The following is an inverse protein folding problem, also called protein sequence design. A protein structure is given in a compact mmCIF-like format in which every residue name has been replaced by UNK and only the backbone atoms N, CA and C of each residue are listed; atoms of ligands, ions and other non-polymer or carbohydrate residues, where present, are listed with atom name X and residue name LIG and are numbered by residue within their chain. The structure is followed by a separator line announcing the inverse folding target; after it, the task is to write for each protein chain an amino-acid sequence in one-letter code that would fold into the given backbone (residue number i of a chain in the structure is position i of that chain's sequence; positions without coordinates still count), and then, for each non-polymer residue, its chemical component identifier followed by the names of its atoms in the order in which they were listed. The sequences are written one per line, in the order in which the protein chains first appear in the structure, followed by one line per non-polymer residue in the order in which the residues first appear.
data_IF_894379625316
#
_entry.id   IF_894379625316
#
_cell.length_a   1.000
_cell.length_b   1.000
_cell.length_c   1.000
_cell.angle_alpha   90.00
_cell.angle_beta   90.00
_cell.angle_gamma   90.00
#
_symmetry.space_group_name_H-M   'P 1'
#
loop_
_entity.id
_entity.type
_entity.pdbx_description
1 polymer ?
#
# COMPACT_ATOMS: atom_id res chain seq x y z
N UNK A 1 -17.31 24.41 -27.53
CA UNK A 1 -16.39 23.97 -28.13
C UNK A 1 -15.21 22.38 -27.70
N UNK A 2 -16.02 21.52 -28.63
CA UNK A 2 -15.62 20.27 -28.18
C UNK A 2 -13.72 20.08 -28.13
N UNK A 3 -13.51 19.28 -26.85
CA UNK A 3 -12.18 19.04 -27.06
C UNK A 3 -12.76 17.31 -26.56
N UNK A 4 -12.85 16.77 -27.61
CA UNK A 4 -12.68 15.49 -28.02
C UNK A 4 -11.92 14.80 -28.42
N UNK A 5 -10.29 14.93 -28.37
CA UNK A 5 -9.38 14.71 -29.41
C UNK A 5 -7.77 13.97 -28.36
N UNK A 6 -8.03 13.57 -27.27
CA UNK A 6 -6.47 12.97 -26.55
C UNK A 6 -6.92 11.67 -26.10
N UNK A 7 -7.78 10.49 -26.76
CA UNK A 7 -8.09 9.61 -25.80
C UNK A 7 -7.91 8.63 -27.34
N UNK A 8 -6.63 7.97 -27.41
CA UNK A 8 -6.19 6.25 -27.76
C UNK A 8 -7.67 5.89 -28.69
N UNK A 9 -8.02 6.21 -30.02
CA UNK A 9 -9.25 5.43 -30.92
C UNK A 9 -8.70 4.44 -31.95
N UNK A 10 -7.75 3.81 -31.30
CA UNK A 10 -7.35 2.49 -32.17
C UNK A 10 -8.21 1.44 -31.85
N UNK A 11 -8.42 0.68 -33.47
CA UNK A 11 -9.73 -0.39 -32.71
C UNK A 11 -9.16 -1.35 -31.87
N UNK A 12 -9.67 -1.87 -31.07
CA UNK A 12 -9.83 -3.00 -30.10
C UNK A 12 -9.43 -4.15 -30.98
N UNK A 13 -8.17 -4.65 -31.20
CA UNK A 13 -7.91 -5.82 -31.86
C UNK A 13 -8.29 -6.82 -30.85
N UNK A 14 -8.90 -7.89 -31.52
CA UNK A 14 -8.61 -8.99 -30.32
C UNK A 14 -7.41 -9.79 -30.38
N UNK A 15 -7.16 -9.10 -29.10
CA UNK A 15 -5.86 -9.74 -29.02
C UNK A 15 -6.19 -11.05 -28.25
N UNK A 16 -5.47 -12.06 -28.61
CA UNK A 16 -5.48 -13.48 -27.83
C UNK A 16 -4.45 -13.36 -26.99
N UNK A 17 -4.21 -12.74 -26.84
CA UNK A 17 -3.33 -12.65 -25.25
C UNK A 17 -3.41 -11.51 -24.66
N UNK A 18 -4.48 -11.91 -23.60
CA UNK A 18 -4.61 -11.20 -22.33
C UNK A 18 -3.20 -11.23 -21.51
N UNK A 19 -1.97 -10.43 -21.54
CA UNK A 19 -1.19 -10.33 -20.82
C UNK A 19 0.19 -9.48 -21.30
N UNK A 20 -0.60 -7.95 -21.80
CA UNK A 20 0.47 -7.07 -22.60
C UNK A 20 -0.12 -5.97 -22.06
N UNK A 21 0.19 -5.12 -21.39
CA UNK A 21 0.14 -3.76 -20.53
C UNK A 21 -0.02 -3.13 -22.27
N UNK A 22 -0.74 -2.07 -22.31
CA UNK A 22 -0.70 -1.38 -23.55
C UNK A 22 0.87 -0.81 -23.46
N UNK A 23 1.26 -1.13 -25.15
CA UNK A 23 2.65 -0.67 -25.46
C UNK A 23 2.51 0.36 -24.83
N UNK A 24 3.70 0.94 -24.07
CA UNK A 24 4.44 2.40 -23.94
C UNK A 24 4.33 3.31 -25.09
N UNK A 25 3.75 4.41 -25.78
CA UNK A 25 3.64 4.91 -26.67
C UNK A 25 4.72 5.71 -26.35
N UNK A 26 4.80 6.02 -25.52
CA UNK A 26 6.19 7.15 -24.99
C UNK A 26 7.35 7.00 -26.02
N UNK A 27 7.66 7.58 -26.30
CA UNK A 27 8.90 7.76 -27.41
C UNK A 27 10.01 7.76 -25.79
N UNK A 28 11.18 6.50 -26.01
CA UNK A 28 12.00 6.80 -25.54
C UNK A 28 13.14 8.25 -25.49
N UNK A 29 12.25 8.99 -24.49
CA UNK A 29 13.53 10.59 -24.66
C UNK A 29 14.42 10.17 -23.88
N UNK A 30 15.71 9.43 -24.27
CA UNK A 30 16.75 9.18 -23.06
C UNK A 30 17.26 10.50 -22.74
N UNK A 31 16.99 11.51 -23.17
CA UNK A 31 17.12 13.12 -22.51
C UNK A 31 16.30 13.20 -21.40
N UNK A 32 15.38 13.02 -21.01
CA UNK A 32 14.09 12.97 -20.13
C UNK A 32 14.11 12.13 -19.64
N UNK A 33 14.78 10.95 -19.56
CA UNK A 33 14.80 10.22 -18.54
C UNK A 33 15.71 10.30 -17.78
N UNK A 34 15.29 10.26 -16.54
CA UNK A 34 15.66 10.88 -15.36
C UNK A 34 15.94 9.96 -14.74
N UNK A 35 17.68 10.28 -15.71
CA UNK A 35 18.43 8.98 -15.53
C UNK A 35 19.18 8.26 -13.94
N UNK A 36 19.79 6.79 -14.27
CA UNK A 36 20.35 6.62 -13.25
C UNK A 36 21.25 7.87 -12.29
N UNK A 37 21.25 8.23 -11.19
CA UNK A 37 21.81 9.27 -10.54
C UNK A 37 21.77 10.65 -10.30
N UNK A 38 20.53 11.28 -10.77
CA UNK A 38 19.79 12.42 -10.34
C UNK A 38 19.06 12.49 -9.37
N UNK A 39 18.91 11.99 -8.48
CA UNK A 39 17.54 12.16 -7.62
C UNK A 39 17.71 13.81 -7.08
N UNK A 40 16.50 14.49 -7.16
CA UNK A 40 16.67 15.57 -5.99
C UNK A 40 17.53 15.83 -4.74
N UNK A 41 18.12 16.50 -3.98
CA UNK A 41 18.48 16.56 -2.91
C UNK A 41 17.75 16.12 -1.60
N UNK A 42 16.06 16.58 -2.04
CA UNK A 42 15.39 15.93 -0.89
C UNK A 42 14.79 14.57 -0.97
N UNK A 43 15.31 13.93 -1.80
CA UNK A 43 15.27 12.24 -1.92
C UNK A 43 16.66 11.85 -1.38
N UNK A 44 17.45 12.58 -1.20
CA UNK A 44 18.32 11.70 -0.18
C UNK A 44 18.65 11.51 1.17
N UNK A 45 18.93 10.19 1.55
CA UNK A 45 18.68 10.12 2.98
C UNK A 45 20.17 9.90 3.42
N UNK A 46 20.18 9.72 5.07
CA UNK A 46 21.35 9.61 5.55
C UNK A 46 21.35 8.05 5.94
N UNK A 47 22.17 7.12 5.73
CA UNK A 47 21.91 5.87 6.23
C UNK A 47 22.26 5.30 7.90
N UNK A 48 21.29 4.30 7.99
CA UNK A 48 21.47 4.11 9.66
C UNK A 48 22.55 3.76 10.27
N UNK A 49 22.47 3.97 11.34
CA UNK A 49 24.17 3.40 12.38
C UNK A 49 23.38 2.27 12.98
N UNK A 50 24.53 1.40 13.05
CA UNK A 50 24.01 0.18 14.60
C UNK A 50 23.89 -0.89 13.64
N UNK A 51 23.39 -2.23 14.84
CA UNK A 51 23.12 -3.25 14.39
C UNK A 51 22.14 -3.78 14.42
N UNK A 52 20.85 -3.37 15.01
CA UNK A 52 19.56 -3.49 15.01
C UNK A 52 18.85 -3.67 13.43
N UNK A 53 18.95 -3.19 12.54
CA UNK A 53 18.99 -4.01 11.05
C UNK A 53 19.34 -5.11 10.61
N UNK A 54 20.50 -5.37 11.14
CA UNK A 54 21.81 -6.72 11.11
C UNK A 54 20.38 -7.56 11.69
N UNK A 55 19.96 -7.45 12.93
CA UNK A 55 19.33 -8.42 14.11
C UNK A 55 17.80 -8.78 13.02
N UNK A 56 17.07 -7.56 12.74
CA UNK A 56 16.20 -7.52 12.42
C UNK A 56 15.56 -8.58 11.18
N UNK A 57 17.09 -8.55 9.79
CA UNK A 57 17.25 -9.46 8.80
C UNK A 57 17.55 -10.77 9.39
N UNK A 58 18.16 -11.07 10.56
CA UNK A 58 18.27 -12.19 10.75
C UNK A 58 17.05 -12.68 11.35
N UNK A 59 16.38 -12.33 11.77
CA UNK A 59 14.64 -12.99 12.62
C UNK A 59 14.15 -13.28 11.46
N UNK A 60 14.12 -12.38 10.17
CA UNK A 60 13.24 -12.47 9.16
C UNK A 60 13.21 -13.85 8.34
N UNK A 61 15.42 -13.59 7.80
CA UNK A 61 15.60 -14.94 7.40
C UNK A 61 15.49 -16.25 8.00
N UNK A 62 15.53 -15.95 9.10
CA UNK A 62 15.19 -17.39 10.09
C UNK A 62 13.96 -18.10 10.36
N UNK A 63 13.06 -16.97 10.07
CA UNK A 63 11.69 -17.31 10.00
C UNK A 63 11.38 -17.62 8.66
N UNK A 64 12.08 -17.98 7.39
CA UNK A 64 11.28 -17.72 6.35
C UNK A 64 10.48 -16.43 5.77
N UNK A 65 10.13 -15.92 5.90
CA UNK A 65 8.99 -14.69 6.01
C UNK A 65 9.78 -13.88 4.85
N UNK A 66 9.05 -13.32 4.31
CA UNK A 66 9.22 -12.07 3.11
C UNK A 66 8.54 -10.63 4.22
N UNK A 67 9.06 -9.63 3.52
CA UNK A 67 8.54 -8.38 3.68
C UNK A 67 8.48 -7.31 2.53
N UNK A 68 7.74 -7.11 2.30
CA UNK A 68 7.00 -5.61 1.21
C UNK A 68 8.45 -4.48 1.05
N UNK A 69 9.39 -4.37 2.29
CA UNK A 69 10.46 -3.68 2.30
C UNK A 69 11.29 -4.25 1.48
N UNK A 70 11.86 -5.46 1.14
CA UNK A 70 12.65 -6.07 0.27
C UNK A 70 11.96 -6.42 -0.88
N UNK A 71 11.00 -6.88 -1.00
CA UNK A 71 10.42 -7.49 -2.54
C UNK A 71 9.83 -6.32 -3.50
N UNK A 72 9.74 -5.18 -2.51
CA UNK A 72 9.00 -3.82 -3.36
C UNK A 72 10.56 -2.85 -2.94
N UNK A 73 11.74 -2.87 -3.19
CA UNK A 73 12.65 -2.51 -2.98
C UNK A 73 12.68 -0.92 -2.15
N UNK A 74 11.59 -1.27 -0.94
CA UNK A 74 11.69 0.20 -0.37
C UNK A 74 12.71 0.96 0.30
N UNK A 75 12.74 2.42 -0.06
CA UNK A 75 13.72 3.10 0.33
C UNK A 75 14.05 3.15 1.40
N UNK A 76 12.72 2.91 2.40
CA UNK A 76 12.73 3.09 3.82
C UNK A 76 13.58 1.67 4.91
N UNK A 77 13.67 0.81 4.00
CA UNK A 77 13.87 -0.34 4.58
C UNK A 77 14.73 -0.66 5.68
N UNK A 78 16.35 0.04 5.73
CA UNK A 78 17.31 0.77 6.86
C UNK A 78 16.97 1.16 7.67
N UNK A 79 16.13 2.13 7.51
CA UNK A 79 15.61 3.24 8.54
C UNK A 79 14.34 1.89 9.68
N UNK A 80 13.68 1.86 8.49
CA UNK A 80 12.55 0.84 9.82
C UNK A 80 13.11 -0.49 10.43
N UNK A 81 13.93 -1.44 9.62
CA UNK A 81 14.71 -2.00 10.78
C UNK A 81 15.60 -1.62 11.45
N UNK A 82 15.84 -0.71 11.27
CA UNK A 82 16.85 0.13 12.30
C UNK A 82 16.60 0.40 13.47
N UNK A 83 14.94 0.31 13.33
CA UNK A 83 13.57 0.32 14.84
C UNK A 83 12.97 -0.74 15.06
N UNK A 84 13.43 -1.63 14.64
CA UNK A 84 13.26 -2.83 14.81
C UNK A 84 11.68 -3.16 14.43
N UNK A 85 11.34 -2.40 13.20
CA UNK A 85 9.94 -2.58 12.20
C UNK A 85 10.02 -2.92 11.10
N UNK A 86 8.84 -4.19 10.78
CA UNK A 86 9.01 -4.29 8.97
C UNK A 86 7.26 -4.57 9.22
N UNK A 87 7.07 -4.55 7.51
CA UNK A 87 5.50 -4.89 7.18
C UNK A 87 5.59 -6.17 6.06
N UNK A 88 5.32 -7.44 6.67
CA UNK A 88 5.11 -8.86 6.28
C UNK A 88 4.29 -8.91 5.53
N UNK A 89 5.02 -9.52 4.28
CA UNK A 89 4.30 -10.07 2.72
C UNK A 89 4.26 -11.10 3.06
N UNK A 90 2.43 -11.25 3.10
CA UNK A 90 2.11 -13.03 3.22
C UNK A 90 1.86 -13.35 2.28
N UNK A 91 1.25 -14.50 2.27
CA UNK A 91 1.22 -15.80 1.09
C UNK A 91 2.63 -15.80 0.37
N UNK A 92 3.39 -15.83 0.68
CA UNK A 92 4.85 -16.07 -0.37
C UNK A 92 4.92 -14.76 -1.23
N UNK A 93 6.12 -14.38 -2.16
CA UNK A 93 6.60 -13.25 -2.76
C UNK A 93 5.47 -12.95 -4.23
N UNK A 94 4.83 -13.95 -4.80
CA UNK A 94 4.86 -14.69 -6.02
C UNK A 94 3.10 -13.85 -5.79
N UNK A 95 2.74 -12.61 -6.71
CA UNK A 95 1.29 -12.01 -7.14
C UNK A 95 0.55 -12.62 -8.39
N UNK A 96 -0.46 -12.76 -7.83
CA UNK A 96 -1.44 -13.62 -9.70
C UNK A 96 -1.51 -12.04 -10.12
N UNK A 97 -1.59 -10.81 -9.61
CA UNK A 97 -1.60 -9.66 -10.43
C UNK A 97 -0.01 -8.70 -10.69
N UNK A 98 0.15 -8.21 -11.62
CA UNK A 98 1.19 -7.21 -12.51
C UNK A 98 0.88 -6.01 -12.57
N UNK A 99 0.52 -5.45 -11.16
CA UNK A 99 0.56 -3.85 -11.19
C UNK A 99 1.70 -2.84 -11.94
N UNK A 100 1.92 -1.68 -12.77
CA UNK A 100 2.52 -1.15 -13.80
C UNK A 100 3.80 -0.90 -12.60
N UNK A 101 3.87 -0.45 -11.51
CA UNK A 101 4.17 0.51 -10.46
C UNK A 101 5.50 -0.42 -9.38
N UNK A 102 4.62 -1.55 -9.51
CA UNK A 102 4.60 -2.74 -8.10
C UNK A 102 5.76 -3.81 -8.49
N UNK A 103 7.02 -4.07 -7.59
CA UNK A 103 8.07 -4.71 -8.54
C UNK A 103 7.83 -6.56 -7.72
N UNK A 104 6.85 -6.54 -6.92
CA UNK A 104 6.08 -7.77 -6.80
C UNK A 104 6.32 -8.42 -7.73
N UNK A 105 7.05 -10.09 -8.04
CA UNK A 105 7.17 -10.68 -8.68
C UNK A 105 5.23 -11.61 -9.42
N UNK A 106 5.28 -11.86 -10.59
CA UNK A 106 3.97 -12.25 -11.07
C UNK A 106 4.16 -13.63 -11.19
N UNK A 107 3.13 -14.16 -10.99
CA UNK A 107 3.18 -15.67 -11.37
C UNK A 107 1.69 -15.90 -11.37
N UNK A 108 1.40 -17.04 -12.30
CA UNK A 108 -0.28 -16.82 -12.91
C UNK A 108 -0.29 -18.58 -11.67
N UNK A 109 0.57 -19.11 -11.24
CA UNK A 109 1.17 -20.75 -10.31
C UNK A 109 1.34 -20.34 -9.06
N UNK A 110 1.23 -19.18 -8.36
CA UNK A 110 1.39 -19.33 -6.91
C UNK A 110 1.98 -20.41 -6.42
N UNK A 111 2.40 -20.26 -5.09
CA UNK A 111 2.90 -21.75 -4.41
C UNK A 111 2.37 -22.10 -3.40
N UNK A 112 1.37 -22.91 -2.63
CA UNK A 112 0.71 -23.44 -1.98
C UNK A 112 0.73 -22.72 -0.47
N UNK A 113 -0.63 -22.04 -0.17
CA UNK A 113 -0.05 -21.39 1.11
C UNK A 113 0.80 -22.58 1.96
N UNK A 114 1.70 -21.83 3.20
CA UNK A 114 2.33 -22.79 4.21
C UNK A 114 1.37 -22.30 5.38
N UNK A 115 0.89 -23.52 6.06
CA UNK A 115 0.16 -23.43 7.06
C UNK A 115 0.65 -23.04 8.30
N UNK A 116 1.90 -23.07 8.40
CA UNK A 116 2.85 -22.62 9.75
C UNK A 116 3.19 -21.26 9.97
N UNK A 117 3.10 -20.37 8.29
CA UNK A 117 3.29 -19.11 8.18
C UNK A 117 2.51 -18.16 9.42
N UNK A 118 1.39 -18.74 9.98
CA UNK A 118 0.59 -17.53 10.74
C UNK A 118 1.57 -17.32 12.29
N UNK A 119 1.90 -19.00 12.44
CA UNK A 119 3.04 -19.10 13.67
C UNK A 119 3.73 -18.36 13.43
N UNK A 120 4.84 -18.27 12.28
CA UNK A 120 6.01 -18.05 12.02
C UNK A 120 5.97 -16.37 12.19
N UNK A 121 4.63 -15.57 11.72
CA UNK A 121 4.39 -14.17 11.75
C UNK A 121 4.48 -14.00 13.14
N UNK A 122 3.68 -14.28 14.12
CA UNK A 122 3.36 -14.46 15.64
C UNK A 122 4.30 -14.03 16.37
N UNK A 123 5.42 -15.36 16.42
CA UNK A 123 6.60 -15.29 16.93
C UNK A 123 7.69 -14.23 16.37
N UNK A 124 7.50 -13.80 14.83
CA UNK A 124 8.50 -12.52 14.57
C UNK A 124 8.24 -11.35 15.44
N UNK A 125 6.82 -11.23 15.31
CA UNK A 125 6.39 -9.95 16.07
C UNK A 125 6.76 -9.76 17.51
N UNK A 126 6.84 -11.02 18.21
CA UNK A 126 6.83 -11.65 19.72
C UNK A 126 8.67 -10.93 19.82
N UNK A 127 9.29 -11.83 18.73
CA UNK A 127 10.80 -11.80 18.93
C UNK A 127 11.38 -10.10 18.60
N UNK A 128 10.91 -9.48 18.06
CA UNK A 128 11.04 -7.94 17.10
C UNK A 128 10.34 -6.99 18.37
N UNK A 129 9.74 -7.28 19.53
CA UNK A 129 8.76 -6.56 20.34
C UNK A 129 7.66 -5.64 19.85
N UNK A 130 7.27 -6.05 18.23
CA UNK A 130 6.37 -4.86 17.67
C UNK A 130 5.08 -5.08 18.69
N UNK A 131 5.09 -3.49 19.30
CA UNK A 131 3.83 -2.71 19.10
C UNK A 131 2.48 -2.59 18.28
N UNK A 132 2.85 -2.30 17.21
CA UNK A 132 1.78 -2.50 16.01
C UNK A 132 2.77 -2.80 14.89
N UNK A 133 2.29 -3.71 14.18
CA UNK A 133 2.08 -4.32 12.75
C UNK A 133 1.97 -4.10 11.63
N UNK A 134 1.79 -4.19 10.97
CA UNK A 134 1.41 -3.91 9.17
C UNK A 134 1.68 -5.16 8.40
N UNK A 135 0.63 -5.95 8.32
CA UNK A 135 0.50 -6.79 7.53
C UNK A 135 0.03 -6.72 5.86
N UNK A 136 0.85 -7.05 5.22
CA UNK A 136 -0.08 -6.92 3.66
C UNK A 136 0.51 -8.13 3.02
N UNK A 137 -0.45 -8.18 1.60
CA UNK A 137 -0.38 -9.96 1.02
C UNK A 137 -0.42 -9.28 -0.04
N UNK A 138 0.38 -10.58 -0.96
CA UNK A 138 -0.20 -10.78 -2.57
C UNK A 138 -1.20 -10.72 -3.22
N UNK A 139 -1.91 -10.32 -4.36
CA UNK A 139 -2.72 -11.04 -4.37
C UNK A 139 -2.71 -12.24 -5.44
N UNK A 140 -3.93 -13.04 -4.85
CA UNK A 140 -3.83 -14.39 -4.51
C UNK A 140 -5.20 -15.31 -5.58
N UNK A 141 -5.53 -13.89 -6.39
CA UNK A 141 -7.07 -14.76 -7.35
C UNK A 141 -6.65 -16.43 -7.81
N UNK A 142 -5.96 -17.28 -7.61
CA UNK A 142 -6.02 -18.36 -7.25
C UNK A 142 -6.33 -19.05 -6.49
N UNK A 143 -6.92 -18.74 -5.52
CA UNK A 143 -7.58 -18.89 -4.18
C UNK A 143 -9.07 -18.40 -3.82
N UNK A 144 -10.43 -19.30 -3.86
CA UNK A 144 -11.71 -18.99 -3.87
C UNK A 144 -11.87 -17.31 -2.87
N UNK A 145 -11.13 -17.93 -1.86
CA UNK A 145 -11.56 -16.65 -1.03
C UNK A 145 -10.29 -15.24 -1.06
N UNK A 146 -9.87 -15.48 -1.92
CA UNK A 146 -8.17 -14.61 -2.27
C UNK A 146 -6.92 -14.60 -1.05
N UNK A 147 -7.00 -15.94 -0.24
CA UNK A 147 -6.31 -15.77 1.17
C UNK A 147 -6.97 -15.30 2.27
N UNK A 148 -8.13 -14.37 1.86
CA UNK A 148 -9.08 -13.92 3.27
C UNK A 148 -8.80 -15.03 4.67
N UNK A 149 -9.11 -16.23 4.79
CA UNK A 149 -9.10 -16.84 6.11
C UNK A 149 -7.67 -16.63 6.83
N UNK A 150 -6.93 -17.08 5.41
CA UNK A 150 -5.17 -17.30 6.10
C UNK A 150 -4.84 -15.84 6.57
N UNK A 151 -5.15 -14.72 5.90
CA UNK A 151 -4.88 -13.64 6.37
C UNK A 151 -5.25 -13.65 7.64
N UNK A 152 -6.96 -13.85 8.25
CA UNK A 152 -7.48 -13.76 9.47
C UNK A 152 -6.83 -15.03 10.82
N UNK A 153 -6.29 -16.25 9.73
CA UNK A 153 -5.71 -16.47 10.91
C UNK A 153 -4.35 -16.20 11.80
N UNK A 154 -3.56 -15.38 10.56
CA UNK A 154 -2.49 -15.03 11.19
C UNK A 154 -2.54 -13.61 12.56
N UNK A 155 -3.95 -12.98 12.02
CA UNK A 155 -4.40 -11.94 13.25
C UNK A 155 -4.69 -12.66 14.47
N UNK A 156 -5.53 -13.80 14.34
CA UNK A 156 -5.71 -14.56 15.57
C UNK A 156 -4.10 -15.14 16.28
N UNK A 157 -3.52 -15.50 15.18
CA UNK A 157 -2.41 -16.61 16.05
C UNK A 157 -1.59 -14.89 16.07
N UNK A 158 -1.26 -13.77 15.79
CA UNK A 158 -1.15 -12.29 16.80
C UNK A 158 -1.26 -12.45 17.97
N UNK A 159 -2.47 -12.33 17.97
CA UNK A 159 -3.42 -11.55 19.21
C UNK A 159 -3.21 -12.87 20.16
N UNK A 160 -3.16 -14.03 19.75
CA UNK A 160 -2.68 -15.14 20.73
C UNK A 160 -1.03 -14.95 21.80
N UNK A 161 -0.52 -14.83 20.88
CA UNK A 161 0.78 -14.74 20.98
C UNK A 161 1.57 -13.41 21.89
N UNK A 162 0.48 -12.44 21.30
CA UNK A 162 1.08 -11.42 21.75
C UNK A 162 0.16 -10.32 21.91
N UNK A 163 -0.33 -10.61 23.32
CA UNK A 163 -1.59 -9.72 23.42
C UNK A 163 -1.27 -7.77 23.35
N UNK A 164 -2.15 -7.02 22.93
CA UNK A 164 -1.72 -5.71 23.16
C UNK A 164 -1.40 -5.21 22.15
N UNK A 165 -0.21 -6.06 21.20
CA UNK A 165 0.02 -5.62 19.58
C UNK A 165 -1.44 -5.49 19.00
N UNK A 166 -1.37 -3.89 18.08
CA UNK A 166 -1.52 -3.88 17.34
C UNK A 166 -1.76 -3.88 15.98
N UNK A 167 -2.64 -4.17 15.33
CA UNK A 167 -2.41 -4.67 13.85
C UNK A 167 -3.15 -3.75 12.73
N UNK A 168 -2.48 -3.64 11.11
CA UNK A 168 -2.69 -2.32 10.51
C UNK A 168 -3.07 -4.08 9.26
N UNK A 169 -3.81 -3.88 8.46
CA UNK A 169 -4.00 -5.09 7.42
C UNK A 169 -4.07 -4.00 6.16
N UNK A 170 -3.36 -4.53 5.67
CA UNK A 170 -3.00 -3.66 3.86
C UNK A 170 -3.26 -5.07 2.89
N UNK A 171 -4.64 -4.90 2.47
CA UNK A 171 -5.29 -5.94 1.42
C UNK A 171 -5.40 -5.47 0.23
N UNK A 172 -5.63 -6.76 -0.84
CA UNK A 172 -6.22 -6.74 -1.81
C UNK A 172 -7.28 -6.30 -1.93
N UNK A 173 -7.97 -6.27 -3.17
CA UNK A 173 -9.37 -5.12 -3.24
C UNK A 173 -10.31 -7.42 -3.28
N UNK A 174 -9.60 -7.93 -3.22
CA UNK A 174 -10.57 -9.55 -3.45
C UNK A 174 -10.95 -9.55 -4.82
N UNK A 175 -11.36 -8.97 -5.44
CA UNK A 175 -12.12 -9.05 -7.04
C UNK A 175 -13.53 -8.27 -6.37
N UNK A 176 -13.51 -7.91 -5.48
CA UNK A 176 -14.64 -7.66 -4.74
C UNK A 176 -15.42 -8.54 -4.07
N UNK A 177 -15.06 -9.81 -3.76
CA UNK A 177 -15.91 -10.53 -3.08
C UNK A 177 -15.89 -9.87 -1.63
N UNK A 178 -17.16 -9.49 -1.40
CA UNK A 178 -17.40 -8.90 0.45
C UNK A 178 -17.60 -10.27 1.08
N UNK A 179 -17.54 -11.86 0.79
CA UNK A 179 -17.46 -12.54 1.89
C UNK A 179 -15.91 -12.46 2.47
N UNK A 180 -15.23 -12.20 1.54
CA UNK A 180 -13.58 -12.19 2.36
C UNK A 180 -12.89 -10.85 2.79
N UNK A 181 -14.13 -10.08 2.13
CA UNK A 181 -13.26 -8.68 3.35
C UNK A 181 -14.58 -9.18 4.37
N UNK A 182 -15.81 -9.17 4.60
CA UNK A 182 -16.21 -9.70 6.02
C UNK A 182 -15.59 -10.97 6.95
N UNK A 183 -14.57 -11.49 6.66
CA UNK A 183 -13.62 -12.22 6.87
C UNK A 183 -12.44 -11.56 7.20
N UNK A 184 -12.08 -10.49 6.99
CA UNK A 184 -10.83 -9.71 7.40
C UNK A 184 -11.57 -8.54 8.01
N UNK A 185 -12.70 -7.93 8.09
CA UNK A 185 -13.35 -7.29 9.02
C UNK A 185 -13.79 -7.84 10.29
N UNK A 186 -13.66 -8.73 10.52
CA UNK A 186 -14.30 -9.43 11.44
C UNK A 186 -12.79 -9.85 12.25
N UNK A 187 -12.08 -10.12 11.61
CA UNK A 187 -10.77 -10.89 12.40
C UNK A 187 -10.06 -9.51 13.09
N UNK A 188 -10.88 -8.14 12.88
CA UNK A 188 -10.83 -6.39 13.86
C UNK A 188 -9.60 -6.34 13.54
N UNK A 189 -8.98 -6.18 12.68
CA UNK A 189 -7.76 -4.87 12.48
C UNK A 189 -7.98 -3.61 13.32
N UNK A 190 -6.70 -3.01 13.62
CA UNK A 190 -7.00 -1.48 14.25
C UNK A 190 -7.05 -0.53 13.40
N UNK A 191 -6.67 -0.80 12.06
CA UNK A 191 -6.40 -0.22 10.75
C UNK A 191 -6.96 -0.99 9.57
N UNK A 192 -7.74 -0.80 8.91
CA UNK A 192 -7.85 -1.65 7.83
C UNK A 192 -7.43 -0.56 6.77
N UNK A 193 -6.59 -0.98 5.94
CA UNK A 193 -5.87 -0.51 4.77
C UNK A 193 -6.39 -0.77 3.36
N UNK A 194 -6.52 -0.38 2.36
CA UNK A 194 -7.08 -1.07 0.74
C UNK A 194 -6.22 1.02 0.11
N UNK A 195 -5.44 0.72 -0.62
CA UNK A 195 -4.35 1.94 -1.07
C UNK A 195 -5.55 1.71 -2.67
N UNK A 196 -6.45 3.12 -2.79
CA UNK A 196 -5.89 3.64 -4.45
C UNK A 196 -5.46 3.67 -4.98
N UNK A 197 -3.87 4.19 -4.91
CA UNK A 197 -2.72 3.69 -5.11
C UNK A 197 -2.36 5.31 -6.62
N UNK A 198 -3.06 5.34 -7.47
CA UNK A 198 -3.34 6.17 -8.26
C UNK A 198 -4.76 7.25 -8.20
N UNK A 199 -4.64 8.43 -9.16
CA UNK A 199 -5.66 8.99 -9.52
C UNK A 199 -6.73 8.29 -10.27
N UNK A 200 -8.51 8.54 -11.04
CA UNK A 200 -9.24 7.93 -11.63
C UNK A 200 -8.69 7.54 -12.68
N UNK A 201 -8.06 8.44 -13.80
CA UNK A 201 -7.73 8.84 -15.09
C UNK A 201 -6.14 7.64 -15.01
N UNK A 202 -5.34 7.65 -14.39
CA UNK A 202 -4.27 7.34 -14.63
C UNK A 202 -4.67 5.04 -14.09
N UNK A 203 -5.63 4.80 -13.18
CA UNK A 203 -5.72 3.54 -12.61
C UNK A 203 -5.50 2.74 -13.93
N UNK A 204 -6.06 2.92 -15.06
CA UNK A 204 -5.99 2.06 -15.91
C UNK A 204 -5.14 1.60 -16.57
N UNK A 205 -4.07 2.48 -16.53
CA UNK A 205 -2.60 2.01 -16.41
C UNK A 205 -1.58 1.66 -15.62
N UNK A 206 -1.99 1.66 -14.27
CA UNK A 206 -1.40 1.67 -12.91
C UNK A 206 -1.82 0.35 -12.25
N UNK A 207 -2.68 -0.05 -12.22
CA UNK A 207 -3.40 -1.16 -11.42
C UNK A 207 -4.24 -2.11 -12.58
N UNK A 208 -3.51 -3.24 -12.24
CA UNK A 208 -3.39 -4.47 -13.29
C UNK A 208 -5.45 -4.63 -13.44
N UNK A 209 -5.58 -5.31 -12.32
CA UNK A 209 -6.82 -5.75 -12.20
C UNK A 209 -8.41 -4.64 -11.46
N UNK A 210 -7.36 -3.75 -10.16
CA UNK A 210 -8.11 -3.30 -9.48
C UNK A 210 -8.80 -1.58 -10.11
N UNK A 211 -10.38 -1.43 -9.63
CA UNK A 211 -10.62 -0.28 -10.20
C UNK A 211 -10.93 0.65 -9.26
N UNK A 212 -10.73 2.02 -9.85
CA UNK A 212 -11.00 3.04 -8.82
C UNK A 212 -12.10 3.40 -8.08
N UNK A 213 -13.51 3.12 -8.60
CA UNK A 213 -14.75 2.70 -8.08
C UNK A 213 -15.01 1.48 -7.47
N UNK A 214 -14.35 0.59 -7.41
CA UNK A 214 -14.48 -0.72 -6.25
C UNK A 214 -13.55 -0.21 -5.59
N UNK A 215 -12.08 0.00 -5.40
CA UNK A 215 -11.53 0.64 -4.30
C UNK A 215 -12.62 1.44 -3.26
N UNK A 216 -12.71 2.48 -3.82
CA UNK A 216 -13.44 3.48 -3.28
C UNK A 216 -15.40 2.74 -2.54
N UNK A 217 -15.66 2.20 -3.06
CA UNK A 217 -17.22 1.45 -2.78
C UNK A 217 -16.91 0.25 -1.47
N UNK A 218 -15.22 -0.53 -1.60
CA UNK A 218 -14.91 -0.84 -0.61
C UNK A 218 -14.41 -0.44 0.61
N UNK A 219 -13.85 0.68 0.64
CA UNK A 219 -13.37 1.65 1.81
C UNK A 219 -14.82 2.19 2.58
N UNK A 220 -15.89 2.32 1.74
CA UNK A 220 -17.34 2.80 2.48
C UNK A 220 -17.88 1.58 2.82
N UNK A 221 -17.48 0.93 2.20
CA UNK A 221 -18.00 -1.14 2.98
C UNK A 221 -17.41 -1.37 4.14
N UNK A 222 -16.06 -0.99 4.20
CA UNK A 222 -15.18 -1.24 5.93
C UNK A 222 -15.72 -0.21 6.58
N UNK A 223 -16.10 0.94 6.33
CA UNK A 223 -16.34 2.23 7.16
C UNK A 223 -17.90 2.00 7.85
N UNK A 224 -18.21 1.43 7.00
CA UNK A 224 -19.83 1.39 7.53
C UNK A 224 -20.36 -0.02 8.04
N UNK A 225 -19.22 -1.01 7.84
CA UNK A 225 -19.37 -2.15 8.59
C UNK A 225 -19.78 -2.10 10.22
N UNK A 226 -20.87 -2.41 10.52
CA UNK A 226 -21.42 -2.23 11.78
C UNK A 226 -20.57 -2.90 13.22
N UNK A 227 -20.18 -4.08 12.76
CA UNK A 227 -19.07 -4.53 14.07
C UNK A 227 -17.81 -3.70 14.09
N UNK A 228 -17.59 -2.96 14.08
CA UNK A 228 -16.07 -2.66 14.00
C UNK A 228 -16.00 -0.77 14.41
N UNK A 229 -16.61 -0.35 15.22
CA UNK A 229 -17.11 1.50 15.91
C UNK A 229 -15.48 2.00 16.16
N UNK A 230 -14.34 1.21 16.57
CA UNK A 230 -13.37 1.88 16.79
C UNK A 230 -11.96 1.77 15.13
N UNK A 231 -12.16 0.69 14.17
CA UNK A 231 -11.90 0.47 13.24
C UNK A 231 -11.30 1.86 12.37
N UNK A 232 -9.94 1.81 11.76
CA UNK A 232 -9.70 2.94 11.03
C UNK A 232 -9.63 2.77 9.98
N UNK A 233 -10.26 2.97 8.91
CA UNK A 233 -10.47 3.09 7.68
C UNK A 233 -8.45 4.27 6.80
N UNK A 234 -8.10 3.24 6.28
CA UNK A 234 -6.48 4.42 5.18
C UNK A 234 -6.90 3.46 3.57
N UNK A 235 -6.00 4.65 3.51
CA UNK A 235 -5.80 4.25 1.96
C UNK A 235 -4.27 5.12 1.55
N UNK A 236 -3.99 5.00 0.50
CA UNK A 236 -2.42 5.84 0.09
C UNK A 236 -2.57 6.00 -1.39
N UNK A 237 -1.83 7.08 -1.55
CA UNK A 237 -1.60 7.53 -3.28
C UNK A 237 -0.36 7.66 -3.13
N UNK A 238 -0.05 7.31 -4.42
CA UNK A 238 1.66 7.68 -4.85
C UNK A 238 2.05 8.67 -5.91
N UNK A 239 2.23 9.77 -5.75
CA UNK A 239 2.59 10.65 -6.73
C UNK A 239 3.59 10.71 -7.74
N UNK A 240 3.62 11.23 -8.63
CA UNK A 240 4.96 11.22 -10.03
C UNK A 240 4.44 10.55 -11.07
N UNK A 241 3.52 9.64 -11.07
CA UNK A 241 3.03 9.11 -11.91
C UNK A 241 2.22 9.85 -13.44
N UNK A 242 2.33 11.23 -13.60
CA UNK A 242 1.51 12.01 -14.17
C UNK A 242 0.51 12.69 -13.82
N UNK A 243 0.00 12.49 -12.72
CA UNK A 243 -1.24 13.17 -12.39
C UNK A 243 -1.17 14.44 -12.11
N UNK A 244 -2.09 15.50 -12.61
CA UNK A 244 -2.28 16.93 -12.14
C UNK A 244 -3.11 16.78 -10.79
N UNK A 245 -2.08 18.37 -10.00
CA UNK A 245 -2.60 18.82 -8.96
C UNK A 245 -3.99 18.47 -8.82
N UNK A 246 -4.95 19.08 -9.53
CA UNK A 246 -6.60 19.04 -9.24
C UNK A 246 -7.15 17.63 -9.07
N UNK A 247 -6.38 16.64 -10.15
CA UNK A 247 -6.92 15.17 -9.77
C UNK A 247 -6.16 14.75 -8.41
N UNK A 248 -5.56 14.38 -8.08
CA UNK A 248 -4.79 14.32 -6.75
C UNK A 248 -6.02 15.24 -5.66
N UNK A 249 -6.27 16.31 -5.42
CA UNK A 249 -7.53 16.73 -4.72
C UNK A 249 -8.57 16.36 -4.97
N UNK A 250 -9.26 15.64 -5.68
CA UNK A 250 -10.16 15.11 -6.26
C UNK A 250 -10.04 13.92 -5.63
N UNK A 251 -8.86 12.96 -5.58
CA UNK A 251 -8.76 11.73 -5.11
C UNK A 251 -9.09 11.64 -3.57
N UNK A 252 -8.45 13.14 -2.81
CA UNK A 252 -8.68 12.98 -1.56
C UNK A 252 -9.98 13.63 -1.16
N UNK A 253 -10.57 13.76 -2.15
CA UNK A 253 -12.05 14.20 -2.01
C UNK A 253 -13.14 13.11 -1.64
N UNK A 254 -13.02 12.08 -2.70
CA UNK A 254 -13.17 10.94 -3.25
C UNK A 254 -13.10 10.27 -1.87
N UNK A 255 -11.45 10.10 -1.63
CA UNK A 255 -11.25 9.08 -0.77
C UNK A 255 -12.33 9.78 1.01
N UNK A 256 -12.27 11.16 1.59
CA UNK A 256 -12.71 11.55 2.44
C UNK A 256 -14.30 10.77 2.55
N UNK A 257 -15.03 11.55 1.30
CA UNK A 257 -16.02 10.68 1.02
C UNK A 257 -16.59 9.26 1.38
N UNK A 258 -15.65 8.75 0.96
CA UNK A 258 -16.06 6.95 1.28
C UNK A 258 -15.36 6.75 2.44
N UNK A 259 -15.28 7.51 3.57
CA UNK A 259 -15.30 7.27 4.84
C UNK A 259 -13.55 6.70 5.09
N UNK A 260 -12.72 7.05 4.21
CA UNK A 260 -11.35 7.03 5.06
C UNK A 260 -10.68 8.31 5.87
N UNK A 261 -10.16 7.54 6.87
CA UNK A 261 -9.59 8.21 8.22
C UNK A 261 -8.25 8.69 8.04
N UNK A 262 -7.60 8.23 7.46
CA UNK A 262 -6.54 7.90 7.15
C UNK A 262 -5.93 8.24 5.53
N UNK A 263 -5.43 9.30 5.14
CA UNK A 263 -4.80 9.16 4.17
C UNK A 263 -3.23 9.06 4.00
N UNK A 264 -2.34 8.60 2.77
CA UNK A 264 -1.04 8.73 3.04
C UNK A 264 -0.46 9.11 1.69
N UNK A 265 0.44 9.68 1.57
CA UNK A 265 0.85 9.80 0.35
C UNK A 265 2.49 10.45 0.04
N UNK A 266 2.83 9.40 -1.16
CA UNK A 266 4.11 9.63 -1.16
C UNK A 266 5.01 9.46 -2.59
N UNK A 267 5.56 9.89 -2.68
CA UNK A 267 6.94 10.03 -4.04
C UNK A 267 6.50 8.40 -4.17
N UNK A 268 6.31 8.41 -5.72
CA UNK A 268 6.52 6.66 -6.68
C UNK A 268 8.03 6.98 -7.05
N UNK A 269 8.35 5.96 -6.54
CA UNK A 269 10.09 5.83 -6.97
C UNK A 269 9.91 4.21 -8.18
N UNK A 270 10.29 4.21 -9.30
CA UNK A 270 10.27 3.29 -9.86
C UNK A 270 11.26 2.45 -9.61
N UNK A 271 11.45 0.98 -9.34
CA UNK A 271 11.30 0.00 -8.56
C UNK A 271 12.72 -0.64 -10.08
N UNK A 272 12.55 -0.81 -10.91
CA UNK A 272 13.07 -1.34 -12.06
C UNK A 272 12.61 -0.54 -13.34
N UNK A 273 13.78 -0.90 -14.28
CA UNK A 273 13.41 -0.37 -15.46
C UNK A 273 11.93 -0.77 -16.69
N UNK A 274 11.52 -1.90 -16.18
CA UNK A 274 10.32 -2.02 -16.72
C UNK A 274 8.99 -2.01 -16.34
N UNK A 275 9.19 -0.98 -14.98
CA UNK A 275 7.82 -0.80 -14.39
C UNK A 275 7.82 0.66 -15.14
N UNK A 276 6.38 1.51 -14.51
CA UNK A 276 6.41 2.63 -15.34
C UNK A 276 7.14 4.03 -14.84
N UNK A 277 7.30 4.59 -15.90
CA UNK A 277 8.20 5.97 -15.56
C UNK A 277 7.86 6.86 -14.62
N UNK A 278 9.07 7.61 -13.63
CA UNK A 278 8.43 8.68 -13.02
C UNK A 278 8.34 9.45 -13.92
N UNK A 279 7.20 10.27 -13.75
CA UNK A 279 7.31 11.57 -14.50
C UNK A 279 7.38 12.93 -13.80
N UNK A 280 7.31 12.86 -12.74
CA UNK A 280 8.04 14.33 -11.83
C UNK A 280 8.21 13.74 -10.00
N UNK A 281 9.20 14.51 -9.89
CA UNK A 281 9.32 14.65 -8.61
C UNK A 281 9.00 15.95 -7.91
N UNK A 282 7.94 15.17 -6.87
CA UNK A 282 7.10 16.22 -6.72
C UNK A 282 7.89 16.83 -5.03
N UNK A 283 7.84 17.82 -5.34
CA UNK A 283 8.39 18.67 -3.63
C UNK A 283 7.79 18.79 -2.30
N UNK A 284 8.36 18.64 -1.62
CA UNK A 284 8.01 18.56 0.01
C UNK A 284 6.99 19.44 0.38
N UNK A 285 7.14 21.01 -0.68
CA UNK A 285 6.24 21.90 -0.13
C UNK A 285 4.71 21.40 -1.01
N UNK A 286 4.66 21.04 -1.91
CA UNK A 286 3.32 20.22 -2.67
C UNK A 286 2.74 19.12 -2.02
N UNK A 287 3.73 18.40 -0.91
CA UNK A 287 3.42 17.09 -0.03
C UNK A 287 2.29 18.19 1.14
N UNK A 288 3.35 19.17 1.67
CA UNK A 288 2.59 20.28 2.29
C UNK A 288 1.24 20.74 1.91
N UNK A 289 0.99 21.22 0.96
CA UNK A 289 -0.20 21.83 -0.16
C UNK A 289 -1.17 20.80 0.34
N UNK A 290 -1.24 19.27 0.15
CA UNK A 290 -2.08 18.08 -0.08
C UNK A 290 -2.31 17.82 1.38
N UNK A 291 -1.40 18.02 2.46
CA UNK A 291 -1.92 17.31 3.85
C UNK A 291 -2.81 18.48 4.54
N UNK A 292 -2.34 19.87 3.91
CA UNK A 292 -3.30 20.94 4.64
C UNK A 292 -4.72 21.17 3.69
N UNK A 293 -4.51 20.63 2.63
CA UNK A 293 -6.04 20.51 1.76
C UNK A 293 -6.55 19.26 2.35
N UNK A 294 -6.09 17.97 2.31
CA UNK A 294 -6.45 16.87 3.39
C UNK A 294 -7.63 17.23 4.89
N UNK A 295 -6.73 18.27 5.76
CA UNK A 295 -6.71 18.49 7.00
C UNK A 295 -8.49 19.39 6.75
N UNK A 296 -8.01 20.61 5.72
CA UNK A 296 -9.08 21.75 5.83
C UNK A 296 -10.90 21.11 5.09
N UNK A 297 -10.85 19.88 4.17
CA UNK A 297 -11.75 18.99 3.86
C UNK A 297 -12.57 18.38 5.44
N UNK A 298 -11.55 18.01 6.24
CA UNK A 298 -11.98 16.77 7.69
C UNK A 298 -11.27 15.79 7.25
N UNK A 299 -10.42 15.26 6.42
CA UNK A 299 -9.57 13.83 6.78
C UNK A 299 -9.11 14.09 8.43
N UNK A 300 -9.49 12.78 8.77
CA UNK A 300 -9.28 12.69 10.33
C UNK A 300 -7.46 12.44 10.44
N UNK A 301 -6.58 12.26 9.64
CA UNK A 301 -5.26 12.13 9.57
C UNK A 301 -4.77 12.02 8.01
N UNK A 302 -3.90 12.58 7.89
CA UNK A 302 -2.37 12.97 6.75
C UNK A 302 -1.33 12.60 7.04
N UNK A 303 -1.01 12.27 6.17
CA UNK A 303 0.42 11.65 6.13
C UNK A 303 1.28 12.04 5.03
N UNK A 304 1.92 13.34 4.43
CA UNK A 304 2.37 13.48 3.18
C UNK A 304 4.11 13.45 3.49
N UNK A 305 4.65 13.33 2.26
CA UNK A 305 5.98 13.18 1.87
C UNK A 305 6.53 12.13 1.19
N UNK A 306 7.75 12.77 0.66
CA UNK A 306 8.20 11.66 -0.87
C UNK A 306 8.74 10.63 -0.05
N UNK A 307 9.10 10.47 1.07
CA UNK A 307 9.66 8.94 1.55
C UNK A 307 8.16 8.52 1.94
N UNK A 308 7.07 8.92 2.25
CA UNK A 308 5.67 8.02 2.88
C UNK A 308 5.56 7.04 1.90
N UNK A 309 5.16 6.32 2.79
CA UNK A 309 4.68 4.33 2.32
C UNK A 309 3.55 4.47 3.52
N UNK A 310 2.60 3.67 2.55
CA UNK A 310 1.42 3.05 3.69
C UNK A 310 1.56 2.75 4.64
N UNK A 311 2.66 1.99 5.24
CA UNK A 311 3.58 0.99 5.93
C UNK A 311 4.71 2.09 6.80
N UNK A 312 4.83 3.03 6.42
CA UNK A 312 5.62 4.43 7.12
C UNK A 312 5.48 5.05 8.46
N UNK A 313 6.37 4.76 9.30
CA UNK A 313 5.52 5.04 10.79
C UNK A 313 4.49 4.82 11.11
N UNK A 314 3.78 3.98 10.98
CA UNK A 314 2.28 3.41 11.35
C UNK A 314 1.89 3.76 12.60
N UNK A 315 3.09 3.35 13.60
CA UNK A 315 2.81 3.08 14.99
C UNK A 315 2.50 4.72 15.14
N UNK A 316 3.14 5.93 14.40
CA UNK A 316 3.08 7.13 14.85
C UNK A 316 1.52 7.50 14.34
N UNK A 317 1.26 7.08 13.70
CA UNK A 317 -0.43 7.28 13.16
C UNK A 317 -1.55 6.64 14.07
N UNK A 318 -1.05 5.63 14.68
CA UNK A 318 -2.03 4.87 15.66
C UNK A 318 -1.53 5.47 17.06
N UNK A 319 -0.38 6.21 17.64
CA UNK A 319 -0.31 7.08 18.48
C UNK A 319 -0.70 8.33 18.72
N UNK A 320 -0.85 8.61 17.80
CA UNK A 320 -1.83 10.07 17.45
C UNK A 320 -2.95 9.65 17.38
N UNK A 321 -3.94 9.24 16.63
CA UNK A 321 -5.49 8.83 17.09
C UNK A 321 -6.01 8.02 17.94
N UNK A 322 -5.01 7.39 18.89
CA UNK A 322 -4.97 7.23 20.18
C UNK A 322 -5.15 8.52 21.37
N UNK A 323 -4.03 9.33 20.92
CA UNK A 323 -3.98 10.74 22.11
C UNK A 323 -5.68 11.73 21.83
N UNK A 324 -6.30 11.70 20.15
CA UNK A 324 -7.47 12.48 19.92
C UNK A 324 -8.97 11.46 20.42
N UNK A 325 -9.06 10.23 20.84
CA UNK A 325 -10.10 9.89 21.68
C UNK A 325 -9.87 10.18 22.72
N UNK A 326 -9.10 10.35 23.65
CA UNK A 326 -8.71 10.60 24.97
C UNK A 326 -9.59 11.73 25.10
N UNK A 327 -8.65 13.13 24.30
CA UNK A 327 -9.04 14.34 24.51
C UNK A 327 -11.02 15.02 24.12
N UNK A 328 -11.32 14.01 22.93
CA UNK A 328 -12.69 13.90 22.83
C UNK A 328 -13.78 13.17 23.79
N UNK A 329 -13.27 12.21 24.98
CA UNK A 329 -14.04 11.93 25.63
C UNK A 329 -13.96 12.51 27.48
N UNK A 330 -13.34 13.59 27.53
CA UNK A 330 -13.50 14.63 28.63
C UNK A 330 -14.48 15.60 27.82
#
# INVERSE_FOLDING_TARGET
MVIHDQFDTTPKVKIKRLNVLPPNHEEVDEEKAVGPGRFPSWLHRKMPKGNALAQTGKVLNQKRLHTVCEEAKCPNLLECWSKKTATFLVMGKHCTRSCGFCDIDFSKQPKALELDEPQRIAESVLELGLKHVVITMVARDDLPDGGAVHLANIVTEVRRQVPGTTIELLTSDFGGNLAAWDVILNSQPEIFNHNIETVRELTPRVRHTATYDRTLDLLLYAKTYRKHPGMLVKSGIMLGLGETEEQVEASIRDLHAHGCDIITMGQYLQPNRHKLRVKDFIPPEQFKKFETFGYQLGVRYMYCGPFVRSSYNANVVIQQANQTQVISSE
#
